data_IF_725912105492
#
_entry.id   IF_725912105492
#
_cell.length_a   1.000
_cell.length_b   1.000
_cell.length_c   1.000
_cell.angle_alpha   90.00
_cell.angle_beta   90.00
_cell.angle_gamma   90.00
#
_symmetry.space_group_name_H-M   'P 1'
#
loop_
_entity.id
_entity.type
_entity.pdbx_description
1 polymer ?
#
# COMPACT_ATOMS: atom_id res chain seq x y z
N UNK A 1 23.62 -24.07 43.73
CA UNK A 1 23.00 -22.66 43.59
C UNK A 1 24.08 -22.14 42.25
N UNK A 2 24.05 -22.10 41.17
CA UNK A 2 24.85 -21.93 40.00
C UNK A 2 24.37 -20.77 39.48
N UNK A 3 24.44 -19.10 39.79
CA UNK A 3 24.37 -17.59 38.97
C UNK A 3 24.37 -17.77 37.70
N UNK A 4 24.04 -18.21 36.87
CA UNK A 4 24.16 -17.64 35.39
C UNK A 4 24.26 -16.22 35.12
N UNK A 5 25.41 -15.41 34.88
CA UNK A 5 25.17 -14.35 34.50
C UNK A 5 24.93 -14.34 32.99
N UNK A 6 23.90 -13.55 32.78
CA UNK A 6 23.38 -13.17 31.85
C UNK A 6 23.79 -11.98 31.39
N UNK A 7 25.16 -11.45 30.79
CA UNK A 7 25.73 -10.25 30.24
C UNK A 7 26.63 -10.27 29.45
N UNK A 8 25.92 -10.25 28.27
CA UNK A 8 26.73 -10.08 26.26
C UNK A 8 25.83 -9.95 25.31
N UNK A 9 24.54 -9.84 25.82
CA UNK A 9 23.54 -9.23 23.81
C UNK A 9 23.00 -7.53 23.97
N UNK A 10 23.60 -7.61 24.99
CA UNK A 10 22.95 -5.63 24.31
C UNK A 10 23.49 -4.86 23.99
N UNK A 11 24.63 -4.80 23.60
CA UNK A 11 25.80 -4.23 22.94
C UNK A 11 26.13 -4.05 21.65
N UNK A 12 25.58 -5.41 20.76
CA UNK A 12 26.02 -5.32 19.62
C UNK A 12 25.24 -4.95 18.37
N UNK A 13 23.88 -4.47 18.71
CA UNK A 13 22.62 -3.80 18.26
C UNK A 13 23.10 -2.78 18.38
N UNK A 14 23.38 -1.61 18.54
CA UNK A 14 23.89 -0.16 18.31
C UNK A 14 25.02 -0.60 17.38
N UNK A 15 25.87 -1.11 17.02
CA UNK A 15 27.07 -0.90 16.35
C UNK A 15 26.79 -1.46 15.08
N UNK A 16 25.73 -2.39 14.87
CA UNK A 16 25.35 -2.82 13.70
C UNK A 16 24.35 -2.24 13.08
N UNK A 17 23.82 -0.87 13.81
CA UNK A 17 22.80 0.32 13.13
C UNK A 17 23.57 1.35 12.26
N UNK A 18 25.06 1.17 12.92
CA UNK A 18 26.32 2.63 12.82
C UNK A 18 26.13 2.29 11.46
N UNK A 19 26.79 1.07 11.15
CA UNK A 19 27.29 0.61 10.05
C UNK A 19 26.06 0.47 8.60
N UNK A 20 25.06 0.15 8.94
CA UNK A 20 23.85 0.47 7.75
C UNK A 20 23.70 1.32 7.47
N UNK A 21 23.23 2.85 8.78
CA UNK A 21 23.67 3.84 8.03
C UNK A 21 24.67 4.92 7.58
N UNK A 22 25.89 4.00 7.82
CA UNK A 22 27.39 4.69 6.78
C UNK A 22 27.54 4.30 5.50
N UNK A 23 26.81 2.93 4.91
CA UNK A 23 26.40 2.66 3.75
C UNK A 23 25.85 3.22 2.76
N UNK A 24 24.35 3.65 3.40
CA UNK A 24 23.35 4.49 2.78
C UNK A 24 23.60 6.31 2.41
N UNK A 25 25.20 5.73 2.61
CA UNK A 25 24.74 7.85 2.50
C UNK A 25 26.01 8.06 1.54
N UNK A 26 26.00 7.33 0.63
CA UNK A 26 27.28 7.65 -1.09
C UNK A 26 26.35 6.99 -2.12
N UNK A 27 25.15 7.15 -2.06
CA UNK A 27 24.85 7.05 -3.20
C UNK A 27 23.80 7.92 -3.64
N UNK A 28 24.09 9.23 -3.56
CA UNK A 28 23.20 10.41 -4.19
C UNK A 28 24.60 10.96 -4.77
N UNK A 29 24.87 10.28 -6.17
CA UNK A 29 25.79 11.48 -6.95
C UNK A 29 24.90 11.84 -8.38
N UNK A 30 24.37 13.11 -8.31
CA UNK A 30 23.73 14.21 -9.05
C UNK A 30 23.87 13.43 -10.74
N UNK A 31 23.28 13.02 -11.09
CA UNK A 31 23.56 12.99 -13.12
C UNK A 31 22.23 14.38 -13.35
N UNK A 32 22.58 15.78 -13.42
CA UNK A 32 22.22 16.51 -14.18
C UNK A 32 22.14 16.25 -15.75
N UNK A 33 21.57 16.15 -16.31
CA UNK A 33 21.21 16.47 -17.91
C UNK A 33 21.35 17.62 -18.50
N UNK A 34 22.43 18.10 -19.24
CA UNK A 34 22.73 19.36 -19.78
C UNK A 34 21.34 19.54 -20.59
N UNK A 35 21.25 20.67 -20.37
CA UNK A 35 20.45 21.22 -21.54
C UNK A 35 20.74 21.99 -22.85
N UNK A 36 20.69 21.43 -24.01
CA UNK A 36 20.76 22.14 -25.09
C UNK A 36 20.29 23.46 -25.31
N UNK A 37 21.17 24.00 -25.84
CA UNK A 37 21.45 25.49 -26.44
C UNK A 37 20.27 25.53 -27.45
N UNK A 38 19.46 26.64 -27.38
CA UNK A 38 18.67 27.32 -28.38
C UNK A 38 19.34 27.59 -29.74
N UNK A 39 19.57 26.98 -30.63
CA UNK A 39 19.44 27.57 -31.69
C UNK A 39 18.78 26.72 -32.85
N UNK A 40 17.69 27.30 -33.54
CA UNK A 40 17.43 26.64 -35.24
C UNK A 40 15.86 26.85 -35.31
N UNK A 41 15.58 27.95 -36.33
CA UNK A 41 14.95 28.00 -37.40
C UNK A 41 13.68 27.93 -37.51
N UNK A 42 12.69 28.17 -37.18
CA UNK A 42 11.13 27.99 -37.09
C UNK A 42 11.15 28.54 -39.15
N UNK A 43 10.11 26.74 -39.34
CA UNK A 43 10.14 26.30 -40.02
C UNK A 43 8.78 25.67 -39.75
N UNK A 44 7.59 26.69 -40.32
CA UNK A 44 5.84 26.12 -39.90
C UNK A 44 5.82 25.87 -41.10
N UNK A 45 5.49 23.91 -40.37
CA UNK A 45 4.47 23.23 -41.63
C UNK A 45 3.55 23.93 -41.82
N UNK A 46 2.94 23.70 -42.87
CA UNK A 46 0.87 24.44 -43.39
C UNK A 46 0.38 23.25 -42.53
N UNK A 47 -0.25 23.82 -41.53
CA UNK A 47 -1.47 23.61 -40.82
C UNK A 47 -2.54 22.22 -41.66
N UNK A 48 -2.24 21.12 -41.34
CA UNK A 48 -3.25 19.67 -41.93
C UNK A 48 -4.83 20.39 -41.66
N UNK A 49 -5.64 19.96 -42.34
CA UNK A 49 -6.96 20.39 -42.52
C UNK A 49 -7.97 19.61 -41.34
N UNK A 50 -8.90 20.30 -40.52
CA UNK A 50 -9.04 19.35 -39.66
C UNK A 50 -9.74 17.51 -39.87
N UNK A 51 -8.98 16.89 -39.55
CA UNK A 51 -9.80 15.58 -39.68
C UNK A 51 -10.84 15.14 -38.73
N UNK A 52 -12.20 14.40 -39.33
CA UNK A 52 -13.11 15.11 -38.65
C UNK A 52 -13.46 13.41 -37.68
N UNK A 53 -13.98 14.09 -36.48
CA UNK A 53 -14.65 13.44 -35.37
C UNK A 53 -13.80 12.17 -35.14
N UNK A 54 -12.27 12.43 -34.49
CA UNK A 54 -11.26 11.47 -33.38
C UNK A 54 -12.35 11.59 -31.90
N UNK A 55 -13.53 10.58 -31.95
CA UNK A 55 -14.05 10.52 -30.76
C UNK A 55 -13.23 10.15 -29.09
N UNK A 56 -13.39 11.50 -28.69
CA UNK A 56 -12.64 11.49 -26.72
C UNK A 56 -12.94 10.51 -26.58
N UNK A 57 -12.08 9.39 -26.76
CA UNK A 57 -11.62 8.14 -25.66
C UNK A 57 -11.65 8.87 -24.33
N UNK A 58 -13.16 9.11 -23.56
CA UNK A 58 -12.67 9.23 -22.13
C UNK A 58 -11.91 8.77 -21.33
N UNK A 59 -10.60 9.13 -20.59
CA UNK A 59 -9.38 7.99 -20.36
C UNK A 59 -10.05 7.15 -19.40
N UNK A 60 -10.13 6.21 -19.56
CA UNK A 60 -10.92 5.00 -18.56
C UNK A 60 -9.72 5.04 -17.21
N UNK A 61 -10.73 6.02 -16.45
CA UNK A 61 -9.89 5.66 -15.08
C UNK A 61 -9.25 4.55 -14.49
N UNK A 62 -8.29 4.60 -14.00
CA UNK A 62 -7.39 3.34 -13.82
C UNK A 62 -8.45 2.39 -12.71
N UNK A 63 -8.64 1.49 -13.00
CA UNK A 63 -9.35 0.32 -12.16
C UNK A 63 -8.74 0.63 -10.77
N UNK A 64 -9.21 0.10 -9.72
CA UNK A 64 -8.66 -0.02 -8.57
C UNK A 64 -9.56 -0.39 -7.33
N UNK A 65 -9.18 -0.87 -5.77
CA UNK A 65 -9.81 -1.43 -5.33
C UNK A 65 -10.48 -0.43 -4.55
N UNK A 66 -11.63 -0.33 -4.40
CA UNK A 66 -12.10 1.16 -3.54
C UNK A 66 -12.83 0.42 -2.16
N UNK A 67 -12.86 0.84 -1.13
CA UNK A 67 -13.44 0.41 0.12
C UNK A 67 -14.58 1.13 0.30
N UNK A 68 -15.58 0.57 0.59
CA UNK A 68 -17.13 0.82 0.81
C UNK A 68 -17.81 0.47 2.24
N UNK A 69 -17.90 1.74 2.94
CA UNK A 69 -18.20 1.40 4.61
C UNK A 69 -19.45 1.19 4.87
N UNK A 70 -20.18 -0.13 5.31
CA UNK A 70 -21.47 -0.39 5.51
C UNK A 70 -21.84 -0.46 7.10
N UNK A 71 -21.25 -0.71 7.84
CA UNK A 71 -21.04 -0.67 9.04
C UNK A 71 -20.01 -0.05 9.98
N UNK A 72 -19.95 0.37 11.47
CA UNK A 72 -19.44 1.16 12.25
C UNK A 72 -17.92 -0.10 12.55
N UNK A 73 -16.54 0.56 12.50
CA UNK A 73 -15.82 -0.71 13.17
C UNK A 73 -14.87 0.80 13.99
N UNK A 74 -13.54 0.26 15.05
CA UNK A 74 -13.04 1.06 15.77
C UNK A 74 -12.05 1.83 14.69
N UNK A 75 -11.83 2.78 15.66
CA UNK A 75 -10.95 4.04 14.12
C UNK A 75 -9.71 3.62 14.45
N UNK A 76 -9.05 2.66 15.25
CA UNK A 76 -7.73 1.75 15.36
C UNK A 76 -7.45 0.83 14.67
N UNK A 77 -8.59 0.58 13.62
CA UNK A 77 -8.64 -0.68 13.08
C UNK A 77 -8.94 0.10 11.03
N UNK A 78 -7.91 -0.11 10.04
CA UNK A 78 -8.03 -0.07 9.36
C UNK A 78 -7.55 -0.98 7.98
N UNK A 79 -8.23 -0.97 7.10
CA UNK A 79 -8.10 -1.85 6.00
C UNK A 79 -7.63 -2.05 4.73
N UNK A 80 -7.35 -2.76 3.99
CA UNK A 80 -6.77 -2.58 2.42
C UNK A 80 -6.68 -3.65 1.77
N UNK A 81 -6.46 -3.94 0.24
CA UNK A 81 -6.23 -5.08 0.03
C UNK A 81 -4.66 -5.18 -0.04
N UNK A 82 -4.46 -6.46 0.25
CA UNK A 82 -3.05 -7.11 -0.20
C UNK A 82 -2.35 -7.08 -1.63
N UNK A 83 -1.24 -6.54 -1.38
CA UNK A 83 -0.37 -6.23 -2.89
C UNK A 83 -0.30 -7.14 -3.52
N UNK A 84 -0.47 -8.49 -3.36
CA UNK A 84 -0.85 -9.92 -4.02
C UNK A 84 -1.99 -10.80 -4.55
N UNK A 85 -3.14 -9.25 -3.95
CA UNK A 85 -4.73 -9.83 -3.72
C UNK A 85 -5.28 -11.00 -3.27
N UNK A 86 -4.20 -11.71 -2.59
CA UNK A 86 -4.33 -12.88 -1.34
C UNK A 86 -5.55 -12.84 -0.53
N UNK A 87 -5.68 -11.13 -0.01
CA UNK A 87 -6.59 -10.93 0.61
C UNK A 87 -7.02 -9.60 1.49
N UNK A 88 -7.50 -9.43 2.38
CA UNK A 88 -7.72 -8.10 3.15
C UNK A 88 -6.37 -7.97 4.21
N UNK A 89 -5.42 -6.71 4.04
CA UNK A 89 -4.50 -6.41 5.22
C UNK A 89 -5.11 -5.40 6.34
N UNK A 90 -4.80 -5.88 7.22
CA UNK A 90 -5.72 -6.02 8.55
C UNK A 90 -4.33 -4.61 9.22
N UNK A 91 -4.25 -3.25 9.12
CA UNK A 91 -3.67 -2.01 10.03
C UNK A 91 -4.07 -1.70 11.52
N UNK A 92 -3.59 -2.06 12.51
CA UNK A 92 -4.19 -1.90 13.50
C UNK A 92 -3.23 -0.49 14.39
N UNK A 93 -3.59 0.85 14.76
CA UNK A 93 -3.33 2.08 15.12
C UNK A 93 -2.22 2.29 14.10
N UNK A 94 -2.65 2.67 13.03
CA UNK A 94 -1.84 2.52 11.78
C UNK A 94 -0.73 1.61 11.58
N UNK A 95 -0.26 0.61 12.02
CA UNK A 95 0.73 -0.28 11.60
C UNK A 95 0.26 -1.48 11.27
N UNK A 96 0.55 -1.86 10.13
CA UNK A 96 0.48 -2.95 9.45
C UNK A 96 0.79 -4.32 10.32
N UNK A 97 -0.92 -5.04 10.28
CA UNK A 97 -0.65 -6.41 11.49
C UNK A 97 -0.44 -7.80 10.65
N UNK A 98 -1.42 -7.95 9.96
CA UNK A 98 -1.65 -9.11 8.76
C UNK A 98 -2.57 -9.44 7.90
N UNK A 99 -2.51 -10.13 6.74
CA UNK A 99 -3.19 -10.57 5.70
C UNK A 99 -4.31 -11.23 5.98
N UNK A 100 -5.47 -11.84 5.69
CA UNK A 100 -6.69 -12.53 6.73
C UNK A 100 -7.25 -12.81 5.00
N UNK A 101 -6.97 -14.15 4.61
CA UNK A 101 -7.27 -14.57 3.47
C UNK A 101 -8.59 -15.21 3.55
N UNK A 102 -9.11 -15.16 2.41
CA UNK A 102 -10.95 -15.72 2.40
C UNK A 102 -11.18 -16.53 3.18
N UNK A 103 -11.83 -16.75 4.07
CA UNK A 103 -12.92 -17.49 5.05
C UNK A 103 -12.03 -17.87 6.15
N UNK A 104 -10.77 -16.95 6.12
CA UNK A 104 -9.80 -17.02 7.86
C UNK A 104 -10.87 -16.07 8.57
N UNK A 105 -10.59 -16.61 10.21
CA UNK A 105 -10.94 -16.37 11.11
C UNK A 105 -9.41 -15.06 11.91
N UNK A 106 -9.39 -14.52 12.38
CA UNK A 106 -8.48 -13.44 13.45
C UNK A 106 -9.07 -12.73 14.51
N UNK A 107 -8.73 -13.15 15.59
CA UNK A 107 -9.02 -12.49 17.02
C UNK A 107 -8.08 -11.39 17.41
N UNK A 108 -8.64 -10.39 17.29
CA UNK A 108 -7.56 -9.23 17.71
C UNK A 108 -7.96 -8.98 19.33
N UNK A 109 -7.05 -9.36 19.83
CA UNK A 109 -7.41 -9.16 21.38
C UNK A 109 -7.95 -8.02 22.15
N UNK A 110 -6.88 -6.91 21.60
CA UNK A 110 -6.88 -5.66 22.35
C UNK A 110 -8.36 -4.75 22.22
N UNK A 111 -8.75 -5.25 20.93
CA UNK A 111 -10.08 -4.73 20.78
C UNK A 111 -11.18 -5.48 21.59
N UNK A 112 -10.65 -6.78 21.50
CA UNK A 112 -11.64 -8.07 21.51
C UNK A 112 -12.80 -8.50 20.71
N UNK A 113 -12.26 -8.07 19.41
CA UNK A 113 -13.21 -8.62 17.75
C UNK A 113 -12.67 -9.37 17.36
N UNK A 114 -13.69 -9.98 16.51
CA UNK A 114 -13.70 -11.11 15.51
C UNK A 114 -13.33 -10.91 14.05
N UNK A 115 -12.52 -10.32 13.66
CA UNK A 115 -12.27 -10.07 12.22
C UNK A 115 -12.40 -11.61 11.07
N UNK A 116 -13.68 -11.36 10.02
CA UNK A 116 -13.94 -12.62 9.08
C UNK A 116 -13.53 -11.88 8.39
N UNK A 117 -13.11 -12.33 6.96
CA UNK A 117 -12.72 -11.69 5.21
C UNK A 117 -13.79 -13.06 4.14
N UNK A 118 -14.51 -12.44 3.71
CA UNK A 118 -15.31 -13.58 2.79
C UNK A 118 -14.69 -12.81 1.20
N UNK A 119 -14.12 -13.38 0.39
CA UNK A 119 -14.62 -13.36 -0.91
C UNK A 119 -15.96 -13.61 -1.47
N UNK A 120 -16.79 -12.92 -1.90
CA UNK A 120 -18.45 -13.07 -2.60
C UNK A 120 -18.26 -12.31 -3.71
N UNK A 121 -19.15 -12.95 -4.58
CA UNK A 121 -19.33 -12.16 -6.10
C UNK A 121 -18.59 -11.31 -6.39
N UNK A 122 -16.76 -11.15 -6.27
CA UNK A 122 -15.69 -10.65 -6.76
C UNK A 122 -15.82 -9.19 -5.94
N UNK A 123 -16.40 -9.38 -4.83
CA UNK A 123 -15.91 -8.35 -3.51
C UNK A 123 -15.28 -9.22 -2.29
N UNK A 124 -14.31 -8.24 -1.69
CA UNK A 124 -13.91 -8.83 -0.41
C UNK A 124 -14.53 -7.79 0.55
N UNK A 125 -15.36 -8.83 1.14
CA UNK A 125 -16.17 -8.46 2.37
C UNK A 125 -15.41 -8.55 3.79
N UNK A 126 -15.57 -7.67 4.43
CA UNK A 126 -14.96 -8.18 5.97
C UNK A 126 -16.42 -7.55 6.80
N UNK A 127 -15.96 -8.50 7.96
CA UNK A 127 -16.95 -8.88 9.42
C UNK A 127 -16.19 -8.63 10.16
N UNK A 128 -17.16 -8.14 11.26
CA UNK A 128 -16.48 -7.97 13.08
C UNK A 128 -17.86 -8.24 13.35
N UNK A 129 -17.37 -9.37 14.82
CA UNK A 129 -18.23 -10.10 14.86
C UNK A 129 -19.76 -10.14 14.19
N UNK A 130 -19.37 -11.17 13.09
CA UNK A 130 -20.49 -11.46 12.72
C UNK A 130 -21.09 -10.24 11.78
N UNK A 131 -20.85 -8.61 12.06
CA UNK A 131 -21.53 -8.11 11.34
C UNK A 131 -20.56 -7.12 10.22
N UNK A 132 -21.02 -7.12 8.50
CA UNK A 132 -19.84 -7.00 7.65
C UNK A 132 -19.79 -5.02 8.42
N UNK A 133 -18.88 -4.35 8.25
CA UNK A 133 -18.41 -3.39 8.45
C UNK A 133 -18.08 -2.80 7.30
N UNK A 134 -17.94 -3.29 5.93
CA UNK A 134 -17.60 -2.67 4.56
C UNK A 134 -16.94 -3.68 3.53
N UNK A 135 -16.73 -3.73 2.38
CA UNK A 135 -16.37 -4.53 1.28
C UNK A 135 -15.26 -3.76 0.49
N UNK A 136 -14.44 -4.59 -0.11
CA UNK A 136 -13.75 -3.50 -1.12
C UNK A 136 -14.09 -4.26 -2.63
N UNK A 137 -14.58 -3.08 -3.63
CA UNK A 137 -14.98 -2.97 -4.62
C UNK A 137 -13.89 -3.00 -5.91
N UNK A 138 -13.54 -3.60 -7.07
CA UNK A 138 -13.08 -3.33 -8.37
C UNK A 138 -13.46 -2.30 -9.23
N UNK A 139 -13.51 -1.08 -9.08
CA UNK A 139 -14.00 0.39 -9.97
C UNK A 139 -12.95 0.58 -10.62
#
# INVERSE_FOLDING_TARGET
MKRRTFIGERMLFPLVLLVVMAVLSVTFVSCMPDLPSEDDVVITPPIPDPLPNDKEEEPEQPKAWVWHETGSYPESLAFDIADDESGVQLYVDGRESRIIQDGDEFILLSERVRITVKKIDGEWKVYLDENECGFFRYE
#
